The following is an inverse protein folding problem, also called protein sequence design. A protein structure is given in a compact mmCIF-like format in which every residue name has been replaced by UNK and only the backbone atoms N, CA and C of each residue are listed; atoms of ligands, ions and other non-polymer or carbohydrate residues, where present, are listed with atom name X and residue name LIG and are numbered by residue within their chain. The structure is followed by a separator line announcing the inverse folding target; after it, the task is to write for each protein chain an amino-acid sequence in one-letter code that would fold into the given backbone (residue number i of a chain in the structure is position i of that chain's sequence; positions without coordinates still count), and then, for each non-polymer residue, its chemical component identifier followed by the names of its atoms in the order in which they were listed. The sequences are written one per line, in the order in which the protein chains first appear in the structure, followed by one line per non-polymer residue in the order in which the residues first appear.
data_IF_609523522255
#
_entry.id   IF_609523522255
#
_cell.length_a   1.000
_cell.length_b   1.000
_cell.length_c   1.000
_cell.angle_alpha   90.00
_cell.angle_beta   90.00
_cell.angle_gamma   90.00
#
_symmetry.space_group_name_H-M   'P 1'
#
loop_
_entity.id
_entity.type
_entity.pdbx_description
1 polymer ?
#
# COMPACT_ATOMS: atom_id res chain seq x y z
N UNK A 1 3.74 -8.82 5.12
CA UNK A 1 3.08 -7.20 5.44
C UNK A 1 2.65 -6.80 3.99
N UNK A 2 1.61 -6.12 4.08
CA UNK A 2 1.15 -4.95 2.99
C UNK A 2 0.81 -3.76 3.75
N UNK A 3 1.54 -2.93 1.86
CA UNK A 3 1.22 -1.20 2.35
C UNK A 3 0.87 -1.07 0.88
N UNK A 4 -0.59 0.10 0.98
CA UNK A 4 -0.88 0.92 -0.24
C UNK A 4 0.10 1.40 -0.17
N UNK A 5 0.56 2.19 -1.42
CA UNK A 5 1.07 2.82 -2.43
C UNK A 5 0.15 3.75 -2.89
N UNK A 6 -0.42 5.19 -2.71
CA UNK A 6 -1.14 6.03 -3.47
C UNK A 6 -0.46 7.24 -4.23
N UNK A 7 -1.17 7.33 -5.15
CA UNK A 7 -0.24 8.78 -5.68
C UNK A 7 0.39 8.45 -6.79
N UNK A 8 0.94 9.52 -7.33
CA UNK A 8 1.88 9.92 -8.66
C UNK A 8 2.95 9.68 -8.00
N UNK A 9 4.13 9.69 -8.55
CA UNK A 9 5.29 9.54 -8.19
C UNK A 9 6.22 10.92 -8.04
N UNK A 10 5.71 11.84 -9.45
CA UNK A 10 6.05 13.68 -9.67
C UNK A 10 5.21 14.44 -8.45
N UNK A 11 4.11 13.66 -8.18
CA UNK A 11 3.62 14.75 -7.15
C UNK A 11 3.77 14.15 -5.67
N UNK A 12 4.27 12.83 -5.65
CA UNK A 12 3.60 12.50 -4.43
C UNK A 12 3.32 11.40 -3.79
N UNK A 13 3.99 10.22 -2.79
CA UNK A 13 3.51 9.47 -2.51
C UNK A 13 2.96 9.23 -1.22
N UNK A 14 1.77 8.62 -0.87
CA UNK A 14 1.43 8.25 0.31
C UNK A 14 1.23 7.02 0.44
N UNK A 15 1.21 6.62 1.65
CA UNK A 15 1.89 5.02 2.18
C UNK A 15 0.83 4.89 3.34
N UNK A 16 0.06 4.01 3.17
CA UNK A 16 -1.13 3.20 3.91
C UNK A 16 -1.08 2.11 4.48
N UNK A 17 -1.43 1.82 5.66
CA UNK A 17 -1.63 0.22 6.43
C UNK A 17 -0.49 0.57 7.76
N UNK A 18 -0.12 -0.96 7.81
CA UNK A 18 -0.19 -2.16 7.24
C UNK A 18 -0.97 -2.97 7.66
N UNK A 19 -1.11 -3.88 5.89
CA UNK A 19 -2.26 -4.49 6.30
C UNK A 19 -1.50 -6.01 6.31
N UNK A 20 -2.29 -7.05 6.72
CA UNK A 20 -2.31 -8.66 6.86
C UNK A 20 -2.10 -8.96 5.75
N UNK A 21 -3.14 -8.60 4.76
CA UNK A 21 -3.74 -9.49 3.33
C UNK A 21 -3.75 -8.70 2.14
N UNK A 22 -3.25 -9.03 1.09
CA UNK A 22 -2.85 -7.70 0.15
C UNK A 22 -4.60 -7.73 -0.32
N UNK A 23 -5.47 -8.73 -0.59
CA UNK A 23 -6.73 -8.56 -0.69
C UNK A 23 -7.96 -7.75 -0.28
N UNK A 24 -7.67 -7.68 1.23
CA UNK A 24 -7.88 -7.04 1.98
C UNK A 24 -7.52 -5.07 1.50
N UNK A 25 -6.20 -4.88 1.68
CA UNK A 25 -5.67 -3.84 1.29
C UNK A 25 -6.22 -2.93 -0.25
N UNK A 26 -6.38 -3.78 -1.48
CA UNK A 26 -7.11 -3.67 -2.31
C UNK A 26 -8.11 -3.22 -2.93
N UNK A 27 -9.11 -4.10 -1.79
CA UNK A 27 -11.00 -3.96 -1.21
C UNK A 27 -10.75 -2.49 -0.69
N UNK A 28 -9.94 -2.33 -0.01
CA UNK A 28 -9.86 -0.99 0.84
C UNK A 28 -9.70 0.06 -0.28
N UNK A 29 -8.86 -0.03 -0.78
CA UNK A 29 -8.23 0.85 -1.96
C UNK A 29 -9.54 1.43 -2.97
N UNK A 30 -9.88 0.52 -3.39
CA UNK A 30 -11.22 0.62 -4.69
C UNK A 30 -12.25 1.44 -3.55
N UNK A 31 -12.53 1.23 -2.31
CA UNK A 31 -13.51 2.59 -2.05
C UNK A 31 -13.10 3.85 -1.85
N UNK A 32 -12.20 3.66 -1.14
CA UNK A 32 -11.31 4.88 -0.63
C UNK A 32 -10.69 6.04 -1.57
N UNK A 33 -9.76 5.37 -2.87
CA UNK A 33 -8.98 5.70 -3.95
C UNK A 33 -9.32 5.89 -5.16
N UNK A 34 -11.02 5.83 -5.20
CA UNK A 34 -11.21 5.80 -6.64
C UNK A 34 -10.73 6.14 -8.10
N UNK A 35 -10.54 7.40 -7.73
CA UNK A 35 -9.83 7.96 -8.73
C UNK A 35 -8.20 8.05 -8.89
N UNK A 36 -7.40 7.87 -7.74
CA UNK A 36 -5.95 8.35 -7.61
C UNK A 36 -5.16 7.05 -7.94
N UNK A 37 -3.73 6.89 -8.57
CA UNK A 37 -3.49 5.85 -8.77
C UNK A 37 -2.84 5.11 -7.58
N UNK A 38 -2.80 3.83 -7.37
CA UNK A 38 -2.80 3.12 -6.05
C UNK A 38 -1.91 1.43 -6.78
N UNK A 39 -1.11 1.39 -5.57
CA UNK A 39 -0.59 -0.22 -5.61
C UNK A 39 -0.67 -1.01 -4.59
N UNK A 40 -0.45 -2.21 -4.43
CA UNK A 40 -0.22 -3.24 -3.49
C UNK A 40 1.41 -3.40 -2.84
N UNK A 41 2.10 -3.06 -2.07
CA UNK A 41 3.48 -3.64 -2.26
C UNK A 41 3.19 -4.31 -0.65
N UNK A 42 4.49 -5.81 -1.27
CA UNK A 42 4.84 -6.59 0.09
C UNK A 42 5.71 -5.48 0.41
N UNK A 43 6.06 -5.39 1.70
CA UNK A 43 7.35 -4.81 2.86
C UNK A 43 7.56 -5.72 3.71
N UNK A 44 8.82 -5.82 3.71
CA UNK A 44 9.87 -6.66 4.54
C UNK A 44 10.31 -5.68 5.62
N UNK A 45 9.61 -5.65 7.11
CA UNK A 45 10.19 -4.81 7.86
C UNK A 45 11.51 -5.24 7.94
N UNK A 46 12.94 -4.20 8.06
CA UNK A 46 13.76 -3.89 8.17
C UNK A 46 14.22 -4.30 10.12
N UNK A 47 14.91 -6.03 9.75
CA UNK A 47 14.87 -6.58 11.35
C UNK A 47 14.81 -8.11 12.27
N UNK A 48 14.74 -8.57 10.41
CA UNK A 48 15.08 -10.40 10.92
C UNK A 48 16.20 -10.47 9.41
N UNK A 49 17.51 -10.33 10.21
CA UNK A 49 18.51 -10.91 9.90
C UNK A 49 18.80 -11.92 10.91
N UNK A 50 18.18 -13.19 10.53
CA UNK A 50 19.41 -14.11 11.35
C UNK A 50 20.34 -14.42 11.73
#
# INVERSE_FOLDING_TARGET
MYVLVVGNPFDGLDLVGPFEDPDEASVWAVDEYKNDTWWVMEVTLPGFVD
#
